data_IF_536542464021
#
_entry.id   IF_536542464021
#
_cell.length_a   1.000
_cell.length_b   1.000
_cell.length_c   1.000
_cell.angle_alpha   90.00
_cell.angle_beta   90.00
_cell.angle_gamma   90.00
#
_symmetry.space_group_name_H-M   'P 1'
#
loop_
_entity.id
_entity.type
_entity.pdbx_description
1 polymer ?
#
# COMPACT_ATOMS: atom_id res chain seq x y z
N UNK A 1 -7.58 -10.66 24.75
CA UNK A 1 -7.52 -10.77 23.59
C UNK A 1 -6.11 -10.64 23.69
N UNK A 2 -5.19 -11.98 23.00
CA UNK A 2 -3.38 -11.70 22.90
C UNK A 2 -3.23 -10.52 21.35
N UNK A 3 -2.47 -9.75 22.04
CA UNK A 3 -2.62 -8.81 21.12
C UNK A 3 -1.32 -8.90 20.17
N UNK A 4 -1.11 -9.20 18.84
CA UNK A 4 -0.42 -9.97 17.62
C UNK A 4 0.59 -8.73 17.39
N UNK A 5 1.79 -8.46 17.55
CA UNK A 5 2.67 -7.39 17.14
C UNK A 5 3.78 -7.34 16.18
N UNK A 6 4.02 -6.70 15.18
CA UNK A 6 5.37 -7.55 14.76
C UNK A 6 6.23 -5.87 15.42
N UNK A 7 7.62 -6.24 16.07
CA UNK A 7 8.41 -5.27 16.25
C UNK A 7 9.75 -5.45 15.41
N UNK A 8 10.32 -4.02 15.28
CA UNK A 8 11.43 -3.74 14.63
C UNK A 8 12.24 -2.77 15.48
N UNK A 9 13.46 -2.79 15.59
CA UNK A 9 14.29 -1.79 16.64
C UNK A 9 15.13 -0.68 15.61
N UNK A 10 14.89 -1.13 13.98
CA UNK A 10 15.76 -0.48 13.27
C UNK A 10 14.45 -0.17 11.70
N UNK A 11 14.57 0.74 10.85
CA UNK A 11 14.08 1.26 10.07
C UNK A 11 14.13 -0.08 8.93
N UNK A 12 13.18 -0.15 8.47
CA UNK A 12 13.33 -1.26 6.89
C UNK A 12 14.75 -0.39 5.84
N UNK A 13 15.27 -1.35 4.99
CA UNK A 13 16.21 -0.82 4.13
C UNK A 13 15.48 -0.37 3.14
N UNK A 14 15.82 0.67 1.93
CA UNK A 14 15.40 1.23 1.00
C UNK A 14 15.89 0.89 0.04
N UNK A 15 15.36 -0.85 -0.42
CA UNK A 15 16.05 -1.85 -1.37
C UNK A 15 14.85 -2.88 -1.73
N UNK A 16 14.95 -3.38 -2.94
CA UNK A 16 14.05 -4.63 -3.04
C UNK A 16 13.69 -5.21 -2.17
N UNK A 17 15.30 -5.83 -1.38
CA UNK A 17 14.78 -6.87 -0.30
C UNK A 17 14.70 -6.64 1.16
N UNK A 18 14.58 -5.20 1.21
CA UNK A 18 13.98 -4.30 2.58
C UNK A 18 12.25 -4.03 2.24
N UNK A 19 11.86 -3.59 0.97
CA UNK A 19 10.55 -3.68 0.68
C UNK A 19 9.98 -5.63 0.64
N UNK A 20 10.57 -6.20 -0.15
CA UNK A 20 10.14 -7.25 0.46
C UNK A 20 9.67 -8.10 1.42
N UNK A 21 10.85 -8.06 2.71
CA UNK A 21 11.06 -8.48 3.51
C UNK A 21 11.15 -7.63 4.87
N UNK A 22 10.81 -6.89 4.96
CA UNK A 22 11.08 -5.76 6.11
C UNK A 22 9.73 -5.00 6.26
N UNK A 23 9.32 -4.06 5.18
CA UNK A 23 8.24 -2.93 5.25
C UNK A 23 7.08 -3.31 6.18
N UNK A 24 6.19 -2.45 6.79
CA UNK A 24 4.82 -2.93 7.25
C UNK A 24 3.79 -2.71 6.46
N UNK A 25 2.81 -3.45 6.11
CA UNK A 25 2.18 -2.97 4.88
C UNK A 25 0.41 -2.83 5.73
N UNK A 26 -0.31 -1.71 5.35
CA UNK A 26 -1.20 -1.20 5.54
C UNK A 26 -2.40 -1.02 4.56
N UNK A 27 -3.22 -1.07 4.53
CA UNK A 27 -4.06 -1.20 3.40
C UNK A 27 -6.09 -1.34 4.25
N UNK A 28 -6.49 -1.14 3.22
CA UNK A 28 -8.68 -1.40 3.62
C UNK A 28 -8.67 -2.03 2.06
N UNK A 29 -8.15 -2.75 1.48
CA UNK A 29 -8.73 -3.32 0.03
C UNK A 29 -8.75 -2.77 -1.33
N UNK A 30 -9.07 -1.20 -1.25
CA UNK A 30 -8.42 -0.62 -2.22
C UNK A 30 -7.46 0.22 -2.37
N UNK A 31 -6.51 0.74 -1.25
CA UNK A 31 -5.32 1.24 -0.97
C UNK A 31 -4.62 0.25 -0.28
N UNK A 32 -3.59 0.26 -0.47
CA UNK A 32 -2.42 -0.68 0.03
C UNK A 32 -1.34 0.63 0.34
N UNK A 33 -0.71 0.57 1.11
CA UNK A 33 1.11 1.40 1.92
C UNK A 33 1.64 0.36 2.44
N UNK A 34 3.15 0.90 2.13
CA UNK A 34 4.09 -0.45 2.59
C UNK A 34 5.02 0.95 3.47
N UNK A 35 5.02 0.89 4.59
CA UNK A 35 5.94 1.93 5.38
C UNK A 35 6.93 1.58 5.73
N UNK A 36 8.54 2.01 5.45
CA UNK A 36 9.79 1.49 5.67
C UNK A 36 10.12 2.38 6.71
N UNK A 37 9.82 3.24 8.02
CA UNK A 37 10.14 3.71 9.02
C UNK A 37 11.14 4.52 8.81
N UNK A 38 12.01 5.29 7.83
CA UNK A 38 13.44 5.76 7.81
C UNK A 38 12.79 6.99 8.71
N UNK A 39 13.85 7.88 9.01
CA UNK A 39 14.16 8.74 10.17
C UNK A 39 14.73 9.96 9.54
N UNK A 40 15.65 10.12 8.63
CA UNK A 40 16.12 11.33 7.95
C UNK A 40 15.04 11.83 6.71
N UNK A 41 14.80 10.36 5.85
CA UNK A 41 13.85 10.39 4.79
C UNK A 41 13.31 9.21 4.71
N UNK A 42 11.61 9.32 5.34
CA UNK A 42 10.71 7.89 5.01
C UNK A 42 10.39 8.18 3.82
N UNK A 43 9.69 6.53 3.22
CA UNK A 43 9.58 6.43 1.90
C UNK A 43 7.90 5.70 2.42
N UNK A 44 6.68 6.18 1.75
CA UNK A 44 5.34 5.60 2.04
C UNK A 44 4.80 5.06 0.66
N UNK A 45 5.19 3.54 0.08
CA UNK A 45 5.13 3.30 -0.91
C UNK A 45 3.59 3.01 -1.06
N UNK A 46 3.21 3.86 -2.23
CA UNK A 46 1.53 3.36 -1.63
C UNK A 46 0.52 2.79 -3.17
N UNK A 47 0.30 1.96 -3.28
CA UNK A 47 -1.22 1.69 -4.89
C UNK A 47 -2.33 1.74 -4.35
N UNK A 48 -2.95 1.66 -5.70
CA UNK A 48 -4.84 1.18 -5.67
C UNK A 48 -4.73 0.55 -6.53
N UNK A 49 -5.55 -0.78 -6.19
CA UNK A 49 -5.97 -2.21 -6.96
C UNK A 49 -6.42 -1.78 -8.69
N UNK A 50 -6.56 -0.89 -8.84
CA UNK A 50 -7.15 -1.16 -10.50
C UNK A 50 -6.64 -0.28 -11.25
N UNK A 51 -5.18 0.09 -10.94
CA UNK A 51 -4.14 0.29 -11.68
C UNK A 51 -3.31 -0.31 -12.18
N UNK A 52 -3.41 -0.57 -13.45
CA UNK A 52 -3.19 -2.02 -14.25
C UNK A 52 -3.34 -1.11 -15.73
N UNK A 53 -1.99 -2.09 -16.52
CA UNK A 53 -1.91 -1.66 -17.88
C UNK A 53 -2.95 -2.93 -18.31
N UNK A 54 -2.31 -3.01 -19.89
CA UNK A 54 -3.67 -4.30 -20.79
C UNK A 54 -5.05 -3.92 -20.65
N UNK A 55 -5.89 -4.69 -21.08
CA UNK A 55 -7.14 -4.48 -21.29
C UNK A 55 -7.40 -3.95 -22.43
N UNK A 56 -8.82 -3.30 -22.93
CA UNK A 56 -9.19 -2.44 -24.59
C UNK A 56 -7.95 -1.40 -24.85
N UNK A 57 -7.74 -1.05 -25.82
CA UNK A 57 -6.86 0.34 -25.89
C UNK A 57 -7.12 0.54 -27.14
N UNK A 58 -6.60 1.81 -27.39
CA UNK A 58 -6.85 2.38 -28.76
C UNK A 58 -6.07 1.44 -29.81
N UNK A 59 -4.69 0.66 -29.58
CA UNK A 59 -4.37 -0.54 -30.37
C UNK A 59 -4.72 -1.87 -30.13
N UNK A 60 -5.82 -2.00 -29.30
CA UNK A 60 -6.54 -3.28 -28.95
C UNK A 60 -8.35 -3.43 -28.81
N UNK A 61 -8.59 -2.69 -30.03
CA UNK A 61 -10.13 -2.28 -30.14
C UNK A 61 -10.47 -3.30 -29.95
N UNK A 62 -10.38 -4.75 -30.81
CA UNK A 62 -11.12 -6.07 -30.50
C UNK A 62 -10.67 -6.80 -29.66
N UNK A 63 -9.88 -6.33 -28.16
CA UNK A 63 -9.58 -7.09 -26.78
C UNK A 63 -10.81 -8.05 -26.43
N UNK A 64 -10.53 -8.94 -26.53
CA UNK A 64 -11.59 -9.84 -25.68
C UNK A 64 -11.52 -10.62 -24.36
N UNK A 65 -10.07 -10.09 -23.72
CA UNK A 65 -10.33 -10.82 -22.13
C UNK A 65 -8.98 -11.99 -22.54
N UNK A 66 -8.58 -12.02 -23.54
CA UNK A 66 -7.40 -13.16 -23.99
C UNK A 66 -8.05 -14.40 -24.50
N UNK A 67 -10.02 -14.39 -24.58
CA UNK A 67 -10.51 -15.60 -25.18
C UNK A 67 -10.19 -15.75 -26.52
N UNK A 68 -9.89 -17.36 -26.82
CA UNK A 68 -9.94 -17.86 -28.09
C UNK A 68 -11.46 -18.49 -28.16
N UNK A 69 -11.80 -17.96 -29.86
CA UNK A 69 -13.22 -18.40 -30.01
C UNK A 69 -12.86 -19.97 -30.67
N UNK A 70 -13.95 -20.82 -29.97
CA UNK A 70 -14.04 -22.44 -29.95
C UNK A 70 -12.90 -23.01 -29.32
N UNK A 71 -11.86 -22.28 -28.16
CA UNK A 71 -10.71 -23.22 -27.88
C UNK A 71 -10.82 -24.13 -26.74
N UNK A 72 -12.24 -24.54 -26.79
CA UNK A 72 -12.58 -25.79 -26.08
C UNK A 72 -11.83 -27.28 -26.74
N UNK A 73 -12.46 -27.02 -28.23
CA UNK A 73 -12.04 -28.18 -28.67
C UNK A 73 -10.52 -28.73 -28.46
N UNK A 74 -9.50 -27.54 -28.22
CA UNK A 74 -8.37 -27.95 -27.74
C UNK A 74 -8.07 -28.23 -26.27
N UNK A 75 -8.84 -28.32 -25.52
CA UNK A 75 -8.98 -28.70 -24.25
C UNK A 75 -9.20 -30.41 -24.41
N UNK A 76 -9.84 -30.82 -24.96
CA UNK A 76 -10.24 -32.26 -25.18
C UNK A 76 -9.01 -33.02 -25.92
N UNK A 77 -8.33 -32.02 -26.67
CA UNK A 77 -7.38 -32.63 -27.49
C UNK A 77 -5.85 -32.68 -26.44
N UNK A 78 -5.86 -32.01 -25.32
CA UNK A 78 -5.34 -31.88 -24.34
C UNK A 78 -5.13 -32.60 -23.43
N UNK A 79 -6.64 -32.98 -23.17
CA UNK A 79 -7.55 -33.87 -21.95
C UNK A 79 -6.77 -35.60 -22.84
N UNK A 80 -6.70 -36.05 -24.06
CA UNK A 80 -6.15 -37.26 -24.62
C UNK A 80 -4.79 -37.42 -24.92
N UNK A 81 -4.23 -36.34 -25.37
CA UNK A 81 -2.77 -36.16 -25.41
C UNK A 81 -2.14 -36.70 -23.86
N UNK A 82 -2.52 -36.01 -22.76
CA UNK A 82 -2.32 -36.05 -21.31
C UNK A 82 -3.15 -37.83 -20.99
N UNK A 83 -4.04 -38.14 -21.22
CA UNK A 83 -4.00 -39.86 -21.65
C UNK A 83 -3.12 -40.96 -21.89
N UNK A 84 -2.92 -40.57 -22.82
CA UNK A 84 -1.50 -41.30 -23.80
C UNK A 84 -0.45 -40.60 -23.30
N UNK A 85 0.19 -39.85 -22.32
CA UNK A 85 1.29 -39.57 -21.58
C UNK A 85 2.13 -38.37 -23.09
N UNK A 86 1.23 -38.34 -24.08
CA UNK A 86 2.17 -37.50 -25.03
C UNK A 86 2.26 -36.19 -24.65
N UNK A 87 2.99 -35.62 -24.62
CA UNK A 87 3.36 -34.54 -23.71
C UNK A 87 4.04 -33.57 -24.95
N UNK A 88 4.30 -34.10 -26.23
CA UNK A 88 4.85 -33.35 -27.34
C UNK A 88 3.41 -32.70 -27.74
N UNK A 89 2.24 -33.68 -27.79
CA UNK A 89 1.12 -33.45 -28.45
C UNK A 89 0.53 -32.05 -27.31
N UNK A 90 0.83 -31.81 -25.81
CA UNK A 90 0.32 -31.04 -25.28
C UNK A 90 0.73 -29.77 -25.56
N UNK A 91 2.43 -30.16 -25.67
CA UNK A 91 2.80 -28.57 -25.49
C UNK A 91 2.14 -27.50 -27.06
N UNK A 92 2.20 -29.08 -28.10
CA UNK A 92 1.42 -28.09 -29.29
C UNK A 92 0.24 -27.53 -28.98
N UNK A 93 -0.80 -27.82 -28.38
CA UNK A 93 -2.36 -27.40 -28.29
C UNK A 93 -2.56 -26.66 -26.99
N UNK A 94 -1.38 -26.31 -25.75
CA UNK A 94 -1.57 -25.61 -24.77
C UNK A 94 -1.92 -23.76 -25.28
N UNK A 95 -1.26 -23.61 -26.31
CA UNK A 95 -0.91 -21.95 -27.19
C UNK A 95 -2.27 -21.53 -27.67
N UNK A 96 -3.26 -22.90 -27.90
CA UNK A 96 -4.33 -22.32 -28.72
C UNK A 96 -5.67 -22.50 -27.38
N UNK A 97 -5.13 -22.66 -26.24
CA UNK A 97 -6.45 -22.44 -25.24
C UNK A 97 -6.34 -21.26 -25.24
N UNK A 98 -4.99 -20.82 -24.77
CA UNK A 98 -4.77 -19.21 -24.36
C UNK A 98 -4.69 -17.94 -25.68
N UNK A 99 -5.35 -16.97 -25.19
CA UNK A 99 -5.44 -15.56 -26.24
C UNK A 99 -3.61 -14.74 -26.01
N UNK A 100 -3.86 -14.36 -27.54
CA UNK A 100 -2.56 -13.15 -26.99
C UNK A 100 -1.98 -12.82 -26.16
N UNK A 101 -1.13 -12.70 -25.36
CA UNK A 101 -0.90 -12.05 -24.20
C UNK A 101 -0.39 -11.00 -23.88
N UNK A 102 -0.68 -10.25 -25.55
CA UNK A 102 -0.80 -8.67 -25.58
C UNK A 102 -2.49 -8.32 -24.96
N UNK A 103 -2.30 -7.40 -23.48
CA UNK A 103 -3.56 -7.01 -23.52
C UNK A 103 -3.41 -7.30 -21.89
N UNK A 104 -2.46 -8.95 -21.29
CA UNK A 104 -2.80 -9.17 -20.23
C UNK A 104 -2.58 -8.09 -18.86
N UNK A 105 -1.86 -6.81 -19.06
CA UNK A 105 -1.43 -6.09 -18.49
C UNK A 105 -1.03 -6.63 -17.29
N UNK A 106 0.20 -5.55 -16.80
CA UNK A 106 0.22 -5.56 -15.26
C UNK A 106 -0.12 -4.54 -14.32
N UNK A 107 0.33 -5.11 -13.05
CA UNK A 107 -0.37 -4.29 -11.99
C UNK A 107 0.89 -3.12 -11.19
N UNK A 108 0.72 -1.43 -11.85
CA UNK A 108 1.36 -0.97 -11.76
C UNK A 108 1.76 -0.03 -10.44
N UNK A 109 2.92 0.79 -9.47
CA UNK A 109 3.20 1.32 -8.87
C UNK A 109 2.28 2.62 -8.85
N UNK A 110 1.56 3.07 -7.95
CA UNK A 110 0.96 4.14 -8.29
C UNK A 110 2.06 5.74 -7.75
N UNK A 111 3.33 5.37 -6.74
CA UNK A 111 3.48 6.13 -6.23
C UNK A 111 4.38 6.12 -4.54
N UNK A 112 5.01 6.83 -4.44
CA UNK A 112 5.73 7.09 -3.30
C UNK A 112 5.64 8.52 -2.05
N UNK A 113 5.05 8.47 -1.11
CA UNK A 113 4.95 9.77 -0.31
C UNK A 113 6.26 9.77 0.26
N UNK A 114 7.53 10.67 -0.26
CA UNK A 114 8.49 10.93 0.73
C UNK A 114 8.61 11.89 1.17
N UNK A 115 9.06 11.88 2.46
CA UNK A 115 9.47 12.67 3.90
C UNK A 115 10.50 13.03 4.33
N UNK A 116 10.85 13.78 4.20
CA UNK A 116 12.60 14.65 4.13
C UNK A 116 12.54 15.16 5.65
N UNK A 117 13.34 15.04 6.85
CA UNK A 117 13.06 15.69 8.07
C UNK A 117 14.22 15.81 8.29
N UNK A 118 14.34 16.89 8.73
CA UNK A 118 15.93 17.36 9.42
C UNK A 118 16.89 16.50 10.55
N UNK A 119 16.74 15.55 10.60
CA UNK A 119 16.79 14.34 11.62
C UNK A 119 18.16 13.69 11.54
N UNK A 120 19.24 14.09 12.50
CA UNK A 120 20.53 13.44 11.78
C UNK A 120 20.59 11.64 12.84
N UNK A 121 21.09 11.41 14.30
CA UNK A 121 21.49 10.89 14.40
C UNK A 121 20.21 10.57 15.38
N UNK A 122 19.53 9.19 16.09
CA UNK A 122 18.51 9.29 16.44
C UNK A 122 18.53 8.16 17.71
N UNK A 123 17.92 8.01 18.23
CA UNK A 123 17.86 6.49 18.95
C UNK A 123 16.40 6.63 19.57
N UNK A 124 16.26 5.45 20.45
CA UNK A 124 15.48 4.97 21.39
C UNK A 124 14.01 4.44 19.94
N UNK A 125 14.46 3.75 19.07
CA UNK A 125 13.89 3.77 17.62
C UNK A 125 12.73 2.41 18.06
N UNK A 126 11.52 2.64 17.52
CA UNK A 126 11.24 1.41 17.54
C UNK A 126 9.82 1.47 16.51
N UNK A 127 9.74 0.81 15.55
CA UNK A 127 8.65 0.42 14.50
C UNK A 127 7.65 -0.66 14.68
N UNK A 128 6.62 -0.83 14.37
CA UNK A 128 5.40 -1.81 14.64
C UNK A 128 4.65 -1.92 14.02
N UNK A 129 3.95 -3.24 14.28
CA UNK A 129 2.53 -3.53 12.94
C UNK A 129 1.45 -3.80 14.27
N UNK A 130 0.48 -2.95 15.31
CA UNK A 130 -0.32 -3.85 15.85
C UNK A 130 -1.06 -4.54 14.67
N UNK A 131 -1.02 -5.89 14.51
CA UNK A 131 -1.70 -6.68 13.74
C UNK A 131 -3.72 -6.95 14.30
N UNK A 132 -3.63 -6.62 15.72
CA UNK A 132 -5.07 -6.79 16.85
C UNK A 132 -5.72 -5.41 15.63
N UNK A 133 -4.94 -4.52 15.98
CA UNK A 133 -5.86 -2.72 15.74
C UNK A 133 -5.21 -2.57 14.32
N UNK A 134 -4.61 -2.67 13.67
CA UNK A 134 -4.51 -2.63 12.05
C UNK A 134 -3.31 -1.03 12.34
N UNK A 135 -3.12 -0.88 12.75
CA UNK A 135 -2.12 0.23 13.58
C UNK A 135 -0.86 0.16 13.21
N UNK A 136 -0.01 1.14 12.09
CA UNK A 136 1.50 0.75 12.49
C UNK A 136 1.94 1.93 13.27
N UNK A 137 3.09 2.14 13.65
CA UNK A 137 3.33 3.16 14.82
C UNK A 137 5.09 2.85 14.56
N UNK A 138 5.59 3.98 14.41
CA UNK A 138 7.07 4.33 14.33
C UNK A 138 7.57 5.20 15.43
N UNK A 139 8.35 5.33 16.03
CA UNK A 139 8.60 6.10 17.03
C UNK A 139 10.11 5.88 17.49
N UNK A 140 10.94 7.35 17.76
CA UNK A 140 12.53 7.38 17.94
C UNK A 140 12.52 9.02 18.62
N UNK A 141 13.56 8.90 19.07
CA UNK A 141 14.45 10.70 19.55
C UNK A 141 15.49 11.19 18.86
N UNK A 142 15.36 12.48 18.39
CA UNK A 142 16.27 12.76 17.33
C UNK A 142 16.30 14.58 18.01
N UNK A 143 17.56 15.14 17.57
CA UNK A 143 17.29 16.48 17.85
C UNK A 143 16.99 16.99 19.63
N UNK A 144 17.05 15.69 20.23
CA UNK A 144 16.61 16.23 21.53
C UNK A 144 14.68 16.38 21.72
N UNK A 145 14.14 16.03 20.71
CA UNK A 145 12.75 15.77 20.59
C UNK A 145 12.22 14.72 20.57
N UNK A 146 11.28 13.65 20.72
CA UNK A 146 10.49 12.81 20.64
C UNK A 146 9.36 12.42 19.20
N UNK A 147 9.97 11.60 18.77
CA UNK A 147 8.62 11.69 17.56
C UNK A 147 8.20 10.44 17.28
N UNK A 148 6.41 10.71 17.32
CA UNK A 148 5.84 9.45 16.96
C UNK A 148 4.89 9.60 15.59
N UNK A 149 4.68 8.56 14.99
CA UNK A 149 4.13 8.19 13.63
C UNK A 149 3.50 7.46 13.50
N UNK A 150 1.84 7.26 13.20
CA UNK A 150 0.89 6.50 13.57
C UNK A 150 0.14 6.89 11.93
N UNK A 151 0.48 5.64 11.57
CA UNK A 151 -0.62 5.57 10.24
C UNK A 151 -1.26 4.37 10.52
N UNK A 152 -2.72 4.36 10.00
CA UNK A 152 -3.98 3.48 9.77
C UNK A 152 -4.42 3.43 8.16
N UNK A 153 -5.31 2.50 7.71
CA UNK A 153 -5.80 2.78 6.74
C UNK A 153 -7.47 2.64 6.83
N UNK A 154 -8.53 2.90 6.48
CA UNK A 154 -9.68 3.37 6.41
C UNK A 154 -10.81 3.20 5.19
N UNK A 155 -11.59 2.17 5.43
CA UNK A 155 -12.12 2.15 4.26
C UNK A 155 -13.87 2.96 3.94
N UNK A 156 -14.00 3.77 4.92
CA UNK A 156 -15.10 4.88 4.76
C UNK A 156 -14.62 5.50 6.04
N UNK A 157 -14.33 6.79 5.55
CA UNK A 157 -14.08 7.00 3.90
C UNK A 157 -12.41 6.70 3.75
N UNK A 158 -12.66 6.21 2.13
CA UNK A 158 -11.12 5.87 1.63
C UNK A 158 -10.44 6.28 1.40
N UNK A 159 -9.64 6.11 2.89
CA UNK A 159 -8.08 6.86 2.98
C UNK A 159 -7.12 6.03 3.92
N UNK A 160 -5.47 6.25 3.22
CA UNK A 160 -4.55 6.23 4.28
C UNK A 160 -4.47 7.78 4.78
N UNK A 161 -3.87 7.66 6.29
CA UNK A 161 -4.00 8.77 7.31
C UNK A 161 -2.85 8.22 8.32
N UNK A 162 -1.87 9.39 8.31
CA UNK A 162 -0.58 9.18 9.34
C UNK A 162 -0.78 10.78 9.97
N UNK A 163 -0.75 10.12 11.32
CA UNK A 163 -0.43 11.59 12.54
C UNK A 163 1.04 11.34 12.83
N UNK A 164 1.71 12.33 12.29
CA UNK A 164 3.35 13.23 12.66
C UNK A 164 2.81 13.48 14.14
N UNK A 165 3.91 13.27 15.50
CA UNK A 165 4.13 14.01 16.60
C UNK A 165 5.55 14.00 17.14
N UNK A 166 5.66 15.46 17.59
CA UNK A 166 6.40 15.93 18.66
C UNK A 166 6.24 15.78 20.12
N UNK A 167 7.04 15.96 20.37
CA UNK A 167 7.03 15.92 22.35
C UNK A 167 7.35 17.89 22.74
N UNK A 168 7.85 18.15 21.38
CA UNK A 168 8.29 19.30 21.64
C UNK A 168 7.68 20.36 20.66
N UNK A 169 7.12 21.65 21.60
CA UNK A 169 6.71 22.50 20.12
C UNK A 169 7.62 23.26 19.81
N UNK A 170 6.91 23.35 18.05
CA UNK A 170 8.10 23.90 17.23
C UNK A 170 9.27 22.77 16.20
N UNK A 171 9.26 21.78 16.89
CA UNK A 171 10.21 20.64 16.82
C UNK A 171 10.08 19.85 15.44
N UNK A 172 8.63 19.68 14.84
CA UNK A 172 8.39 19.25 13.36
C UNK A 172 8.72 20.07 12.07
N UNK A 173 9.66 19.45 11.85
CA UNK A 173 9.51 20.20 10.59
C UNK A 173 10.40 19.02 9.39
N UNK A 174 9.31 19.31 7.91
CA UNK A 174 9.16 18.22 7.05
C UNK A 174 9.46 18.84 5.36
N UNK A 175 10.00 18.17 4.47
CA UNK A 175 9.58 18.16 3.55
C UNK A 175 8.41 17.30 3.22
N UNK A 176 7.41 17.35 2.25
CA UNK A 176 6.70 15.92 1.68
C UNK A 176 6.41 16.12 0.67
N UNK A 177 6.69 15.50 -0.79
CA UNK A 177 6.82 15.44 -1.99
C UNK A 177 5.82 14.07 -2.44
N UNK A 178 5.32 14.08 -3.71
CA UNK A 178 5.24 12.74 -4.77
C UNK A 178 6.79 12.17 -4.97
N UNK A 179 6.83 10.63 -5.18
CA UNK A 179 7.90 10.25 -6.02
C UNK A 179 6.82 9.36 -7.01
N UNK A 180 6.83 9.57 -8.23
CA UNK A 180 6.03 8.37 -9.35
C UNK A 180 6.94 8.14 -10.20
N UNK A 181 6.53 7.31 -11.25
CA UNK A 181 7.00 6.72 -12.64
C UNK A 181 5.67 7.39 -13.62
N UNK A 182 4.75 7.92 -12.86
CA UNK A 182 3.55 8.05 -13.92
C UNK A 182 3.01 9.70 -13.85
N UNK A 183 3.29 10.34 -15.02
CA UNK A 183 3.58 11.65 -14.98
C UNK A 183 2.53 12.83 -14.17
N UNK A 184 2.47 13.77 -13.37
CA UNK A 184 2.26 15.03 -13.41
C UNK A 184 1.87 15.07 -11.77
N UNK A 185 3.30 15.38 -10.65
CA UNK A 185 2.31 15.89 -9.47
C UNK A 185 2.16 17.38 -9.72
N UNK A 186 0.92 17.82 -8.60
CA UNK A 186 0.96 19.57 -8.50
C UNK A 186 0.51 19.43 -6.85
N UNK A 187 1.35 20.96 -6.72
CA UNK A 187 0.61 21.56 -5.52
C UNK A 187 -0.52 22.03 -5.45
N UNK A 188 -1.84 22.39 -5.02
CA UNK A 188 -3.09 22.92 -4.64
C UNK A 188 -3.40 22.92 -3.45
N UNK A 189 -3.57 24.31 -2.99
CA UNK A 189 -3.65 24.76 -1.22
C UNK A 189 -2.84 23.74 -0.62
N UNK A 190 -3.42 23.21 0.19
CA UNK A 190 -2.59 22.25 1.42
C UNK A 190 -2.60 20.57 1.02
N UNK A 191 -2.48 20.44 -0.34
CA UNK A 191 -2.48 19.32 -1.17
C UNK A 191 -2.05 18.99 -1.79
N UNK A 192 -1.01 17.86 -1.94
CA UNK A 192 -0.39 17.32 -3.18
C UNK A 192 -1.31 16.42 -4.08
N UNK A 193 -1.37 16.75 -5.13
CA UNK A 193 -2.50 15.77 -6.59
C UNK A 193 -0.99 15.01 -7.80
N UNK A 194 -1.24 14.05 -7.42
CA UNK A 194 -0.29 13.00 -8.90
C UNK A 194 -2.02 12.51 -9.97
N UNK A 195 -1.72 12.83 -10.82
CA UNK A 195 -2.72 12.61 -11.68
C UNK A 195 -2.37 12.51 -12.92
N UNK A 196 -3.05 11.50 -13.76
CA UNK A 196 -2.83 11.37 -15.54
C UNK A 196 -3.63 10.25 -15.80
N UNK A 197 -2.78 9.44 -17.09
CA UNK A 197 -3.61 8.82 -17.85
C UNK A 197 -2.59 7.18 -18.40
N UNK A 198 -2.62 6.16 -18.05
CA UNK A 198 -1.51 4.97 -18.44
C UNK A 198 -1.29 5.12 -20.10
N UNK A 199 -0.03 5.03 -20.72
CA UNK A 199 -0.06 5.39 -22.40
C UNK A 199 -0.32 4.22 -22.82
N UNK A 200 -0.43 3.05 -21.94
CA UNK A 200 -0.99 1.97 -22.33
C UNK A 200 -1.90 1.62 -23.34
N UNK A 201 -3.36 2.15 -22.10
CA UNK A 201 -4.48 1.84 -22.05
C UNK A 201 -5.72 2.81 -21.80
N UNK A 202 -4.87 3.95 -21.30
CA UNK A 202 -6.14 5.44 -21.45
C UNK A 202 -6.63 5.21 -20.20
N UNK A 203 -5.70 4.49 -19.32
CA UNK A 203 -6.69 4.00 -17.86
C UNK A 203 -6.48 5.66 -16.95
N UNK A 204 -7.33 6.37 -16.84
CA UNK A 204 -7.56 7.98 -16.00
C UNK A 204 -7.26 7.48 -14.49
N UNK A 205 -6.11 7.92 -13.94
CA UNK A 205 -5.62 7.59 -12.44
C UNK A 205 -5.53 9.51 -11.30
N UNK A 206 -5.85 9.24 -11.00
CA UNK A 206 -5.59 10.23 -9.38
C UNK A 206 -5.85 9.63 -7.86
N UNK A 207 -4.51 10.96 -7.18
CA UNK A 207 -4.18 10.76 -5.84
C UNK A 207 -4.23 12.35 -5.48
N UNK A 208 -4.51 12.56 -4.19
CA UNK A 208 -4.77 13.44 -3.56
C UNK A 208 -4.03 13.20 -1.87
N UNK A 209 -3.22 13.76 -1.71
CA UNK A 209 -2.62 13.57 -0.32
C UNK A 209 -2.79 15.11 0.48
N UNK A 210 -3.37 15.27 1.30
CA UNK A 210 -4.44 16.70 1.99
C UNK A 210 -3.52 16.49 3.36
N UNK A 211 -2.48 17.65 3.76
CA UNK A 211 -1.60 17.66 4.81
C UNK A 211 -2.69 18.68 5.54
N UNK A 212 -2.28 18.73 6.79
CA UNK A 212 -2.94 19.62 8.11
C UNK A 212 -1.92 19.64 9.50
N UNK A 213 -1.58 20.85 9.69
CA UNK A 213 -0.55 20.93 10.64
C UNK A 213 -0.85 22.06 11.52
N UNK A 214 -0.53 22.38 12.85
CA UNK A 214 -0.28 23.73 13.67
C UNK A 214 0.93 24.49 13.04
N UNK A 215 2.04 24.13 12.18
CA UNK A 215 3.24 24.77 11.80
C UNK A 215 3.00 26.05 10.77
N UNK A 216 3.74 26.25 10.37
CA UNK A 216 3.78 27.26 8.86
C UNK A 216 3.80 26.15 8.13
N UNK A 217 3.11 26.10 7.01
CA UNK A 217 3.08 25.37 5.27
C UNK A 217 3.14 26.39 4.14
N UNK A 218 4.56 25.94 3.56
CA UNK A 218 4.79 26.72 2.78
C UNK A 218 4.69 25.85 1.00
N UNK A 219 4.40 25.81 0.35
CA UNK A 219 4.08 25.79 -0.94
C UNK A 219 5.34 25.58 -1.89
N UNK A 220 5.89 24.80 -2.03
CA UNK A 220 7.30 24.52 -2.90
C UNK A 220 6.69 23.99 -4.42
N UNK A 221 8.05 24.05 -5.30
CA UNK A 221 7.65 23.45 -6.57
C UNK A 221 7.64 21.76 -6.18
N UNK A 222 6.51 21.24 -6.40
CA UNK A 222 6.02 19.56 -6.43
C UNK A 222 5.95 19.01 -4.93
N UNK A 223 6.19 20.32 -3.51
CA UNK A 223 5.97 19.53 -2.60
C UNK A 223 5.31 20.88 -1.50
N UNK A 224 5.34 20.66 -0.18
CA UNK A 224 4.69 21.27 0.84
C UNK A 224 6.06 21.03 2.16
N UNK A 225 6.13 22.24 2.33
CA UNK A 225 7.22 22.20 3.34
C UNK A 225 6.69 22.89 4.61
N UNK A 226 6.97 22.30 5.91
CA UNK A 226 6.38 22.25 7.23
C UNK A 226 7.16 22.78 8.08
N UNK A 227 6.99 23.47 8.90
CA UNK A 227 8.05 24.08 9.84
C UNK A 227 7.74 24.59 11.13
N UNK A 228 8.19 24.40 12.01
CA UNK A 228 7.64 24.62 13.05
C UNK A 228 6.69 24.30 14.16
N UNK A 229 6.45 23.18 13.62
CA UNK A 229 4.84 22.58 13.89
C UNK A 229 5.23 21.42 15.30
N UNK A 230 4.31 21.30 15.77
CA UNK A 230 4.22 20.22 16.97
C UNK A 230 3.18 18.87 16.44
N UNK A 231 2.79 18.91 15.71
CA UNK A 231 2.15 17.39 14.81
C UNK A 231 1.27 17.80 13.38
N UNK A 232 1.80 17.00 12.89
CA UNK A 232 1.14 16.83 11.06
C UNK A 232 0.42 15.66 10.90
N UNK A 233 -0.71 15.57 10.53
CA UNK A 233 -1.85 15.01 9.51
C UNK A 233 -2.12 15.47 8.50
N UNK A 234 -1.86 13.73 7.77
CA UNK A 234 -1.77 13.61 6.26
C UNK A 234 -2.89 12.76 6.11
N UNK A 235 -3.88 12.63 5.27
CA UNK A 235 -4.87 11.48 4.71
C UNK A 235 -4.38 11.33 2.91
N UNK A 236 -4.08 10.66 2.49
CA UNK A 236 -4.11 9.94 0.98
C UNK A 236 -5.75 9.07 0.21
N UNK A 237 -5.90 9.63 -0.54
CA UNK A 237 -7.17 8.77 -1.15
C UNK A 237 -6.47 8.63 -2.40
N UNK A 238 -6.96 7.68 -3.53
CA UNK A 238 -6.45 7.80 -4.44
C UNK A 238 -7.31 6.61 -5.11
N UNK A 239 -7.58 6.44 -6.65
CA UNK A 239 -8.18 5.89 -7.64
C UNK A 239 -8.24 5.65 -8.84
N UNK A 240 -9.05 5.13 -9.59
CA UNK A 240 -8.45 5.12 -11.26
C UNK A 240 -10.21 5.21 -11.70
N UNK A 241 -10.74 5.12 -13.08
CA UNK A 241 -11.66 5.15 -13.56
C UNK A 241 -12.24 4.26 -14.19
N UNK A 242 -11.43 2.96 -13.58
CA UNK A 242 -11.60 1.61 -13.94
C UNK A 242 -12.97 0.80 -13.17
N UNK A 243 -14.03 0.53 -14.43
CA UNK A 243 -15.31 -0.36 -14.21
C UNK A 243 -15.02 -1.78 -14.20
N UNK A 244 -15.63 -2.28 -13.68
CA UNK A 244 -15.93 -4.13 -14.14
C UNK A 244 -17.15 -4.25 -15.16
N UNK A 245 -17.27 -3.39 -15.75
CA UNK A 245 -18.21 -3.24 -17.24
C UNK A 245 -17.77 -3.25 -18.51
N UNK A 246 -17.84 -5.08 -19.42
CA UNK A 246 -17.80 -4.87 -20.02
C UNK A 246 -18.59 -3.86 -21.54
N UNK A 247 -17.99 -3.93 -22.60
CA UNK A 247 -16.45 -3.83 -23.48
C UNK A 247 -15.81 -2.43 -22.93
N UNK A 248 -15.92 -1.51 -22.55
CA UNK A 248 -15.09 -0.68 -22.05
C UNK A 248 -14.31 -0.75 -20.77
N UNK A 249 -14.35 -1.34 -20.18
CA UNK A 249 -14.03 -1.79 -18.63
C UNK A 249 -13.83 0.15 -18.07
N UNK A 250 -14.49 0.97 -17.96
CA UNK A 250 -14.37 2.49 -17.84
C UNK A 250 -15.86 2.89 -17.39
N UNK A 251 -15.60 3.61 -16.18
CA UNK A 251 -16.24 4.41 -15.92
C UNK A 251 -15.86 5.87 -15.67
N UNK A 252 -16.02 6.61 -14.53
CA UNK A 252 -16.51 8.32 -13.89
C UNK A 252 -15.41 8.45 -13.38
N UNK A 253 -14.20 9.60 -13.94
CA UNK A 253 -12.87 10.05 -13.26
C UNK A 253 -13.08 10.01 -12.23
N UNK A 254 -11.69 9.29 -11.76
CA UNK A 254 -11.36 9.07 -10.22
C UNK A 254 -11.43 10.53 -9.17
N UNK A 255 -11.43 11.48 -9.65
CA UNK A 255 -11.23 12.86 -9.11
C UNK A 255 -12.58 12.94 -8.18
N UNK A 256 -13.64 13.08 -8.64
CA UNK A 256 -14.64 13.25 -7.74
C UNK A 256 -14.99 12.71 -6.21
N UNK A 257 -15.07 11.10 -6.54
CA UNK A 257 -14.89 10.43 -5.30
C UNK A 257 -13.50 10.99 -4.13
N UNK A 258 -11.85 10.55 -4.84
CA UNK A 258 -11.19 10.74 -4.17
C UNK A 258 -11.47 12.07 -3.37
N UNK A 259 -12.00 13.39 -3.88
CA UNK A 259 -11.97 14.43 -3.28
C UNK A 259 -13.09 14.07 -2.49
N UNK A 260 -14.19 13.87 -2.48
CA UNK A 260 -15.15 13.53 -1.50
C UNK A 260 -14.45 12.56 -0.10
N UNK A 261 -13.30 11.71 -0.86
CA UNK A 261 -12.95 11.40 0.46
C UNK A 261 -12.39 12.01 1.45
N UNK A 262 -11.46 12.27 0.56
CA UNK A 262 -10.31 12.99 1.57
C UNK A 262 -11.46 14.94 2.75
N UNK A 263 -12.55 15.41 1.84
CA UNK A 263 -13.21 16.20 2.24
C UNK A 263 -14.11 15.02 3.23
N UNK A 264 -14.73 14.03 3.29
CA UNK A 264 -15.49 13.67 4.63
C UNK A 264 -14.17 13.13 5.73
N UNK A 265 -12.88 12.63 5.28
CA UNK A 265 -11.84 12.90 6.54
C UNK A 265 -11.70 13.86 6.79
N UNK A 266 -11.41 15.02 6.85
CA UNK A 266 -11.52 16.44 7.17
C UNK A 266 -12.55 16.84 7.96
N UNK A 267 -13.43 16.39 7.54
CA UNK A 267 -15.15 16.96 8.33
C UNK A 267 -15.04 16.18 9.81
N UNK A 268 -14.96 14.90 10.00
CA UNK A 268 -14.66 13.75 10.81
C UNK A 268 -13.55 13.84 11.69
N UNK A 269 -12.71 14.10 10.99
CA UNK A 269 -11.39 14.02 11.57
C UNK A 269 -10.40 12.72 11.92
N UNK A 270 -8.97 12.95 12.31
CA UNK A 270 -8.22 11.77 12.42
C UNK A 270 -8.58 10.71 13.39
N UNK A 271 -8.66 11.07 14.99
CA UNK A 271 -8.67 10.56 15.60
C UNK A 271 -10.24 9.61 15.68
N UNK A 272 -11.29 10.16 15.03
CA UNK A 272 -12.62 9.34 14.89
C UNK A 272 -12.56 8.65 14.15
N UNK A 273 -12.36 8.75 12.85
CA UNK A 273 -11.79 8.19 11.27
C UNK A 273 -10.90 6.77 11.72
N UNK A 274 -9.59 6.89 12.49
CA UNK A 274 -9.12 6.07 13.06
C UNK A 274 -9.76 5.06 14.19
N UNK A 275 -10.56 5.25 15.05
CA UNK A 275 -11.42 4.88 15.91
C UNK A 275 -12.19 3.79 15.48
N UNK A 276 -13.43 4.35 13.96
CA UNK A 276 -14.12 4.21 13.18
C UNK A 276 -13.47 2.78 12.56
N UNK A 277 -11.84 2.73 11.86
CA UNK A 277 -11.62 1.81 10.70
C UNK A 277 -11.03 0.89 12.20
N UNK A 278 -10.57 1.00 13.30
CA UNK A 278 -10.00 -0.03 13.88
C UNK A 278 -11.76 -0.83 14.34
N UNK A 279 -12.55 -0.49 14.60
CA UNK A 279 -13.46 -1.00 14.60
C UNK A 279 -14.48 -1.95 13.56
N UNK A 280 -13.88 -1.62 12.70
CA UNK A 280 -14.65 -1.91 10.99
C UNK A 280 -13.59 -3.46 11.19
N UNK A 281 -12.34 -3.11 11.39
CA UNK A 281 -11.11 -4.29 10.95
C UNK A 281 -11.30 -5.49 11.95
N UNK A 282 -11.79 -4.77 13.59
CA UNK A 282 -11.79 -6.03 14.33
C UNK A 282 -13.28 -6.50 14.06
N UNK A 283 -14.41 -6.38 13.30
CA UNK A 283 -15.83 -6.98 13.34
C UNK A 283 -15.51 -7.52 12.02
N UNK A 284 -14.01 -7.63 11.46
CA UNK A 284 -13.70 -8.76 10.51
C UNK A 284 -12.31 -9.67 11.24
N UNK A 285 -11.78 -9.03 11.73
CA UNK A 285 -10.64 -9.92 12.64
C UNK A 285 -10.90 -10.96 13.52
N UNK A 286 -11.73 -10.29 14.48
CA UNK A 286 -12.01 -11.22 15.92
C UNK A 286 -12.94 -12.23 15.54
N UNK A 287 -13.78 -12.50 14.13
CA UNK A 287 -14.53 -13.74 13.81
C UNK A 287 -13.91 -14.80 13.41
N UNK A 288 -11.96 -14.87 13.54
CA UNK A 288 -11.19 -16.07 13.23
C UNK A 288 -10.32 -15.97 13.97
N UNK A 289 -10.32 -16.92 15.46
CA UNK A 289 -9.10 -17.22 16.50
C UNK A 289 -8.30 -18.37 15.99
N UNK A 290 -7.56 -18.57 15.39
CA UNK A 290 -6.18 -19.75 15.48
C UNK A 290 -5.56 -19.88 16.39
N UNK A 291 -5.17 -20.65 17.67
CA UNK A 291 -3.78 -20.64 18.16
C UNK A 291 -3.43 -22.28 18.06
N UNK A 292 -2.07 -22.41 17.43
CA UNK A 292 -1.37 -23.56 17.54
C UNK A 292 -0.34 -23.54 19.46
N UNK A 293 -0.25 -22.66 19.76
CA UNK A 293 0.97 -22.73 20.89
C UNK A 293 0.66 -21.41 22.04
N UNK A 294 0.68 -21.80 23.32
CA UNK A 294 1.00 -21.11 24.44
C UNK A 294 1.88 -19.59 24.28
N UNK A 295 3.04 -19.98 23.18
CA UNK A 295 4.19 -18.99 23.41
C UNK A 295 3.94 -17.93 23.07
N UNK A 296 4.74 -16.85 23.77
CA UNK A 296 4.91 -15.69 23.59
C UNK A 296 6.05 -14.71 23.77
N UNK A 297 6.55 -14.30 22.84
CA UNK A 297 8.13 -13.62 22.42
C UNK A 297 7.59 -11.72 22.77
N UNK A 298 8.59 -11.41 23.69
CA UNK A 298 8.81 -9.79 23.48
C UNK A 298 10.22 -9.49 22.61
N UNK A 299 10.60 -10.89 22.09
CA UNK A 299 11.69 -10.01 21.15
C UNK A 299 11.81 -9.41 19.73
N UNK A 300 12.26 -9.02 18.96
CA UNK A 300 12.09 -8.18 17.86
C UNK A 300 11.64 -9.17 16.38
N UNK A 301 10.35 -9.33 15.77
CA UNK A 301 10.29 -9.90 14.96
C UNK A 301 11.54 -10.63 13.81
N UNK A 302 12.35 -9.36 13.49
CA UNK A 302 13.59 -10.05 12.42
C UNK A 302 14.60 -10.91 13.04
N UNK A 303 14.80 -10.80 14.95
CA UNK A 303 15.36 -11.53 15.21
C UNK A 303 14.68 -13.48 15.64
N UNK A 304 13.40 -13.52 15.61
CA UNK A 304 12.72 -14.47 15.54
C UNK A 304 12.77 -15.20 13.94
N UNK A 305 12.98 -14.64 13.42
CA UNK A 305 13.21 -15.12 11.53
C UNK A 305 14.22 -15.38 11.73
N UNK A 306 15.30 -15.10 12.30
CA UNK A 306 16.37 -15.22 12.27
C UNK A 306 17.35 -16.48 12.91
N UNK A 307 16.96 -16.41 14.22
CA UNK A 307 17.50 -17.48 15.62
C UNK A 307 16.61 -18.47 14.83
N UNK A 308 17.36 -19.86 15.13
CA UNK A 308 17.28 -21.10 15.22
C UNK A 308 16.43 -21.57 16.03
N UNK A 309 15.61 -20.95 16.04
CA UNK A 309 14.80 -20.84 17.44
C UNK A 309 14.58 -22.80 17.52
N UNK A 310 15.21 -23.06 18.31
CA UNK A 310 15.15 -24.51 18.84
C UNK A 310 14.05 -25.45 18.77
N UNK A 311 13.49 -26.33 17.29
CA UNK A 311 12.51 -27.21 17.05
C UNK A 311 11.20 -26.67 17.25
N UNK A 312 10.82 -26.20 18.31
CA UNK A 312 9.38 -26.41 18.27
C UNK A 312 8.46 -24.94 17.57
N UNK A 313 9.20 -23.95 17.54
CA UNK A 313 8.47 -22.86 16.54
C UNK A 313 8.61 -23.31 15.12
N UNK A 314 10.17 -23.72 14.83
CA UNK A 314 10.34 -24.11 13.20
C UNK A 314 9.49 -25.24 12.69
N UNK A 315 9.19 -25.99 13.71
CA UNK A 315 8.59 -27.24 13.39
C UNK A 315 7.13 -27.07 13.14
N UNK A 316 6.21 -25.92 13.45
CA UNK A 316 5.17 -25.71 13.11
C UNK A 316 4.89 -25.01 12.40
N UNK A 317 6.25 -23.85 11.22
CA UNK A 317 5.81 -23.35 10.41
C UNK A 317 6.64 -24.30 8.79
N UNK A 318 7.47 -25.44 9.35
CA UNK A 318 8.07 -26.12 8.27
C UNK A 318 7.06 -27.20 7.75
N UNK A 319 6.03 -27.94 8.01
CA UNK A 319 4.88 -28.95 7.82
C UNK A 319 3.47 -28.13 7.22
N UNK A 320 4.10 -26.47 6.39
CA UNK A 320 2.77 -25.99 5.42
C UNK A 320 3.37 -25.27 4.64
N UNK A 321 4.71 -26.47 4.11
CA UNK A 321 4.87 -26.25 2.74
C UNK A 321 4.26 -27.08 1.62
#
# INVERSE_FOLDING_TARGET
>A
MKNYVLKYNKPAEYSENGWQNEVLPIGNGMLGMCVFGGVSEEHLQFNEKTLWTGGPSKSRKDYIGGNVENSYEYLEKIRDALRRGDKKAVLKFKDKLVGVKDGYGAYQNFGEIVLKFPHGVFSDYERQLDITNSVCTVKYKSGGASFIRECFASHNPSVIAEKITADKNGALNTEISFSASHETDRVQDNSLILCGRLSDNDLAYYARLCVTTDGEMVKGDGKLIIKDASYLVFALSAGTNYKNEYPNYRGELPEGKVNSAIEEFLKIGYDEVKKEAIAEYKSLFDRFLFEVTSFTSTEYTDKLLTDDLSGDLLGHFQHRR
#
